data_IF_693417745405
#
_entry.id   IF_693417745405
#
_cell.length_a   1.000
_cell.length_b   1.000
_cell.length_c   1.000
_cell.angle_alpha   90.00
_cell.angle_beta   90.00
_cell.angle_gamma   90.00
#
_symmetry.space_group_name_H-M   'P 1'
#
loop_
_entity.id
_entity.type
_entity.pdbx_description
1 polymer ?
#
# COMPACT_ATOMS: atom_id res chain seq x y z
N UNK A 1 -17.09 -5.74 -5.15
CA UNK A 1 -17.70 -4.28 -4.45
C UNK A 1 -16.94 -4.19 -3.77
N UNK A 2 -16.09 -3.53 -3.34
CA UNK A 2 -15.32 -3.13 -2.02
C UNK A 2 -15.69 -2.31 -1.55
N UNK A 3 -16.44 -2.42 -0.90
CA UNK A 3 -16.62 -0.82 0.16
C UNK A 3 -15.83 -0.35 0.52
N UNK A 4 -15.21 1.23 0.05
CA UNK A 4 -14.43 1.48 0.92
C UNK A 4 -14.36 1.57 2.48
N UNK A 5 -15.88 2.10 2.68
CA UNK A 5 -16.59 2.84 4.05
C UNK A 5 -17.01 1.56 4.85
N UNK A 6 -16.73 0.20 4.54
CA UNK A 6 -17.22 -0.91 5.37
C UNK A 6 -15.63 -0.86 6.46
N UNK A 7 -16.45 -1.84 7.76
CA UNK A 7 -15.20 -1.92 8.58
C UNK A 7 -14.81 -2.83 8.25
N UNK A 8 -13.36 -3.44 7.89
CA UNK A 8 -12.99 -4.71 8.04
C UNK A 8 -11.63 -4.61 9.19
N UNK A 9 -11.02 -6.04 9.20
CA UNK A 9 -9.73 -6.11 9.55
C UNK A 9 -8.87 -6.41 8.51
N UNK A 10 -7.66 -5.17 8.13
CA UNK A 10 -6.99 -5.07 6.78
C UNK A 10 -5.64 -5.69 7.23
N UNK A 11 -4.94 -6.89 6.55
CA UNK A 11 -3.21 -7.34 6.44
C UNK A 11 -2.72 -6.23 5.54
N UNK A 12 -1.63 -5.80 6.35
CA UNK A 12 -0.95 -4.48 5.91
C UNK A 12 0.67 -5.25 5.27
N UNK A 13 1.17 -5.68 4.01
CA UNK A 13 2.10 -6.26 3.49
C UNK A 13 3.07 -5.90 3.36
N UNK A 14 3.98 -5.22 3.70
CA UNK A 14 5.45 -4.28 2.86
C UNK A 14 6.52 -5.39 2.33
N UNK A 15 5.41 -6.78 1.60
CA UNK A 15 6.35 -7.27 0.79
C UNK A 15 7.76 -8.24 1.37
N UNK A 16 8.39 -7.38 2.50
CA UNK A 16 9.51 -7.41 2.95
C UNK A 16 9.42 -8.83 3.97
N UNK A 17 8.61 -9.39 4.44
CA UNK A 17 8.57 -10.46 5.78
C UNK A 17 8.61 -9.49 7.25
N UNK A 18 9.00 -8.32 6.89
CA UNK A 18 9.02 -8.05 8.71
C UNK A 18 8.12 -6.15 8.28
N UNK A 19 7.42 -6.13 9.73
CA UNK A 19 7.38 -4.93 9.75
C UNK A 19 5.38 -4.70 9.45
N UNK A 20 4.43 -6.14 8.91
CA UNK A 20 3.96 -5.98 8.42
C UNK A 20 2.68 -5.82 9.71
N UNK A 21 1.42 -5.60 9.86
CA UNK A 21 0.39 -5.38 10.78
C UNK A 21 -0.86 -5.81 10.24
N UNK A 22 -1.78 -5.74 11.30
CA UNK A 22 -3.20 -5.91 11.07
C UNK A 22 -3.45 -4.67 11.69
N UNK A 23 -4.80 -3.99 10.88
CA UNK A 23 -5.06 -2.55 11.16
C UNK A 23 -7.06 -2.89 10.92
N UNK A 24 -7.72 -2.38 11.91
CA UNK A 24 -8.86 -2.27 11.86
C UNK A 24 -9.82 -1.21 11.79
N UNK A 25 -10.53 -1.17 10.71
CA UNK A 25 -10.84 0.24 10.08
C UNK A 25 -11.69 0.66 9.07
N UNK A 26 -11.69 1.55 8.06
CA UNK A 26 -11.65 1.42 6.94
C UNK A 26 -10.92 1.35 5.78
N UNK A 27 -10.98 0.96 4.42
CA UNK A 27 -10.00 0.59 3.72
C UNK A 27 -9.03 1.91 3.24
N UNK A 28 -9.94 3.10 2.98
CA UNK A 28 -9.02 4.46 3.63
C UNK A 28 -8.36 4.53 5.30
N UNK A 29 -8.20 4.58 5.47
CA UNK A 29 -7.68 4.30 6.92
C UNK A 29 -6.73 3.57 7.08
N UNK A 30 -6.67 2.18 6.52
CA UNK A 30 -6.03 0.97 6.59
C UNK A 30 -4.67 2.06 5.11
N UNK A 31 -5.33 2.65 4.36
CA UNK A 31 -4.02 2.68 3.00
C UNK A 31 -3.27 4.02 4.07
N UNK A 32 -4.20 4.95 4.75
CA UNK A 32 -3.43 6.20 5.57
C UNK A 32 -2.75 5.66 6.55
N UNK A 33 -2.51 4.53 7.59
CA UNK A 33 -1.82 3.82 7.80
C UNK A 33 -0.62 3.24 7.43
N UNK A 34 -0.91 2.47 6.19
CA UNK A 34 0.55 1.67 4.85
C UNK A 34 1.18 2.73 4.86
N UNK A 35 0.93 4.18 4.10
CA UNK A 35 1.87 5.26 4.15
C UNK A 35 2.69 5.51 5.09
N UNK A 36 2.56 5.94 6.39
CA UNK A 36 2.60 6.34 7.58
C UNK A 36 4.32 5.10 7.65
N UNK A 37 3.69 4.58 7.38
CA UNK A 37 5.05 2.98 7.55
C UNK A 37 5.91 2.59 6.13
N UNK A 38 5.69 3.47 5.70
CA UNK A 38 6.26 3.44 4.07
C UNK A 38 8.05 3.70 4.68
N UNK A 39 8.67 2.55 4.21
CA UNK A 39 10.16 2.33 4.24
C UNK A 39 10.56 2.13 2.76
N UNK A 40 12.11 2.70 2.34
CA UNK A 40 12.69 1.63 1.42
C UNK A 40 12.81 0.64 1.30
N UNK A 41 11.90 -0.25 0.99
CA UNK A 41 12.23 -1.96 0.61
C UNK A 41 12.07 -2.40 -0.54
N UNK A 42 12.15 -1.31 -1.70
CA UNK A 42 12.05 -2.00 -3.17
C UNK A 42 10.98 -2.55 -3.63
N UNK A 43 9.60 -2.89 -2.81
CA UNK A 43 8.96 -4.27 -3.16
C UNK A 43 7.41 -3.29 -3.02
N UNK A 44 6.64 -3.76 -3.83
CA UNK A 44 5.45 -3.01 -3.28
C UNK A 44 4.52 -3.35 -2.16
N UNK A 45 3.61 -2.50 -1.41
CA UNK A 45 2.65 -2.81 -0.56
C UNK A 45 1.32 -3.30 -1.10
N UNK A 46 0.88 -4.24 -0.01
CA UNK A 46 -0.43 -5.09 -0.76
C UNK A 46 -1.75 -4.61 0.68
N UNK A 47 -2.73 -4.46 0.60
CA UNK A 47 -3.44 -4.59 1.41
C UNK A 47 -4.47 -5.51 1.20
N UNK A 48 -4.73 -6.55 2.47
CA UNK A 48 -5.20 -7.91 2.46
C UNK A 48 -6.60 -7.07 3.24
N UNK A 49 -8.08 -8.21 2.70
CA UNK A 49 -8.81 -8.23 4.35
C UNK A 49 -8.23 -9.41 4.93
N UNK A 50 -8.41 -9.24 6.24
CA UNK A 50 -7.52 -10.53 7.17
C UNK A 50 -8.08 -11.82 6.45
N UNK A 51 -7.63 -13.05 6.72
CA UNK A 51 -7.64 -14.15 5.94
C UNK A 51 -8.11 -14.21 4.87
N UNK A 52 -8.17 -13.65 4.06
CA UNK A 52 -8.45 -13.64 2.27
C UNK A 52 -7.17 -13.75 1.62
N UNK A 53 -7.17 -14.32 0.47
CA UNK A 53 -6.05 -14.68 -0.39
C UNK A 53 -6.02 -13.54 -1.11
N UNK A 54 -6.77 -12.49 -1.87
CA UNK A 54 -6.65 -11.72 -2.75
C UNK A 54 -6.69 -10.12 -2.26
N UNK A 55 -5.37 -9.52 -2.43
CA UNK A 55 -5.52 -8.58 -1.98
C UNK A 55 -6.21 -7.09 -3.21
N UNK A 56 -6.88 -6.36 -1.89
CA UNK A 56 -7.89 -5.28 -2.75
C UNK A 56 -7.63 -4.11 -2.84
N UNK A 57 -5.93 -3.72 -2.45
CA UNK A 57 -5.48 -2.60 -2.10
C UNK A 57 -4.03 -2.97 -2.55
N UNK A 58 -3.64 -1.88 -3.83
CA UNK A 58 -1.85 -2.47 -4.34
C UNK A 58 -1.33 -0.83 -4.28
N UNK A 59 -0.01 -0.25 -3.75
CA UNK A 59 0.49 0.62 -4.22
C UNK A 59 1.89 -0.09 -4.28
N UNK A 60 2.17 0.02 -6.00
CA UNK A 60 3.74 -0.36 -6.59
C UNK A 60 4.79 0.96 -6.40
N UNK A 61 5.91 -0.12 -6.34
CA UNK A 61 7.43 0.56 -6.47
C UNK A 61 7.97 0.26 -7.66
N UNK A 62 8.30 1.44 -7.59
CA UNK A 62 9.22 1.68 -9.50
C UNK A 62 10.65 2.22 -9.07
N UNK A 63 11.51 1.60 -9.18
CA UNK A 63 12.85 1.69 -8.85
C UNK A 63 13.61 2.70 -10.03
N UNK A 64 12.93 3.70 -10.13
CA UNK A 64 13.52 4.84 -10.66
C UNK A 64 12.88 6.48 -10.78
N UNK A 65 13.90 7.09 -11.03
CA UNK A 65 13.31 8.24 -10.68
C UNK A 65 11.69 8.63 -11.43
N UNK A 66 10.89 9.81 -10.18
CA UNK A 66 9.22 9.43 -10.78
C UNK A 66 9.39 10.88 -12.04
N UNK A 67 8.67 10.53 -13.25
CA UNK A 67 9.03 12.04 -13.84
C UNK A 67 7.81 12.77 -13.74
N UNK A 68 7.75 13.91 -14.25
CA UNK A 68 6.66 15.18 -13.88
C UNK A 68 5.34 15.03 -13.75
N UNK A 69 4.58 13.65 -14.93
CA UNK A 69 3.28 13.56 -14.61
C UNK A 69 2.78 12.44 -14.07
N UNK A 70 4.27 11.82 -13.12
CA UNK A 70 3.99 10.53 -12.26
C UNK A 70 3.15 10.93 -10.83
N UNK A 71 2.23 10.00 -10.45
CA UNK A 71 1.66 10.44 -9.33
C UNK A 71 2.38 9.43 -8.12
N UNK A 72 3.21 10.30 -7.17
CA UNK A 72 4.32 9.94 -6.47
C UNK A 72 2.85 10.04 -5.03
N UNK A 73 3.24 8.81 -4.02
CA UNK A 73 2.43 8.51 -2.70
C UNK A 73 3.79 8.92 -1.80
N UNK A 74 5.46 8.44 -2.43
CA UNK A 74 6.60 8.62 -1.32
C UNK A 74 8.13 8.50 -2.51
N UNK A 75 8.77 9.33 -1.92
CA UNK A 75 9.89 8.80 -2.29
C UNK A 75 11.47 8.80 -1.88
N UNK A 76 12.06 7.82 -2.31
CA UNK A 76 13.11 7.37 -1.47
C UNK A 76 14.75 7.74 -2.53
N UNK A 77 14.85 8.79 -2.23
CA UNK A 77 15.82 9.33 -2.65
C UNK A 77 15.72 9.43 -4.78
N UNK A 78 17.25 8.74 -5.17
CA UNK A 78 16.93 8.89 -6.57
C UNK A 78 17.23 7.29 -6.92
N UNK A 79 16.45 6.72 -5.96
CA UNK A 79 16.55 4.86 -5.98
C UNK A 79 14.93 4.48 -6.52
N UNK A 80 14.06 5.11 -6.20
CA UNK A 80 12.95 4.96 -6.44
C UNK A 80 11.75 5.63 -5.64
N UNK A 81 10.45 5.28 -6.39
CA UNK A 81 9.11 5.90 -5.82
C UNK A 81 7.91 4.98 -5.74
N UNK A 82 6.82 5.11 -4.62
CA UNK A 82 5.99 4.19 -4.83
C UNK A 82 5.13 5.13 -5.31
N UNK A 83 4.46 4.69 -6.38
CA UNK A 83 3.25 5.19 -7.19
C UNK A 83 1.82 5.48 -6.50
N UNK A 84 0.64 5.86 -7.51
CA UNK A 84 -0.40 5.66 -7.00
C UNK A 84 -1.38 4.62 -6.48
N UNK A 85 -2.45 4.20 -5.50
CA UNK A 85 -3.07 3.46 -4.66
C UNK A 85 -3.71 2.90 -5.97
N UNK A 86 -3.53 1.28 -6.31
CA UNK A 86 -4.67 0.45 -7.04
C UNK A 86 -5.86 -0.07 -6.49
N UNK A 87 -6.88 0.22 -6.56
CA UNK A 87 -7.87 -0.40 -5.51
C UNK A 87 -8.55 -0.99 -6.29
N UNK A 88 -8.64 -2.58 -6.16
CA UNK A 88 -9.54 -3.36 -6.62
C UNK A 88 -10.91 -3.55 -6.22
N UNK A 89 -12.11 -2.89 -6.87
CA UNK A 89 -13.37 -2.87 -6.95
C UNK A 89 -14.37 -4.19 -6.65
#
# INVERSE_FOLDING_TARGET
>A
MTILDEKNTYHIDYGTGAGNFDFTGTLEDAITEANRGLCYTQLPVSIFIKDDIENIAYLPWYGVQPEEDDIVTATFGNFGFYGEWEIKG
#
